data_IF_229295583764
#
_entry.id   IF_229295583764
#
_cell.length_a   1.000
_cell.length_b   1.000
_cell.length_c   1.000
_cell.angle_alpha   90.00
_cell.angle_beta   90.00
_cell.angle_gamma   90.00
#
_symmetry.space_group_name_H-M   'P 1'
#
loop_
_entity.id
_entity.type
_entity.pdbx_description
1 polymer ?
#
# COMPACT_ATOMS: atom_id res chain seq x y z
N UNK A 1 -9.31 -26.34 -56.47
CA UNK A 1 -8.72 -27.90 -57.28
C UNK A 1 -8.77 -29.13 -55.60
N UNK A 2 -10.01 -30.03 -56.05
CA UNK A 2 -10.68 -30.26 -55.98
C UNK A 2 -11.45 -31.34 -54.92
N UNK A 3 -12.36 -31.30 -55.06
CA UNK A 3 -13.66 -32.67 -54.73
C UNK A 3 -13.11 -33.33 -53.65
N UNK A 4 -14.57 -33.67 -52.60
CA UNK A 4 -15.34 -34.36 -52.73
C UNK A 4 -15.54 -35.38 -52.65
N UNK A 5 -15.81 -36.27 -51.90
CA UNK A 5 -16.97 -37.39 -52.10
C UNK A 5 -17.60 -38.26 -50.72
N UNK A 6 -19.30 -38.81 -51.09
CA UNK A 6 -20.13 -38.66 -49.81
C UNK A 6 -20.88 -39.82 -50.14
N UNK A 7 -21.34 -40.57 -49.11
CA UNK A 7 -22.57 -41.53 -48.70
C UNK A 7 -22.65 -41.46 -47.38
N UNK A 8 -23.94 -40.92 -46.76
CA UNK A 8 -25.23 -41.56 -46.97
C UNK A 8 -25.75 -42.86 -46.62
N UNK A 9 -26.37 -43.26 -45.54
CA UNK A 9 -27.65 -44.33 -45.10
C UNK A 9 -28.57 -43.62 -44.52
N UNK A 10 -30.13 -44.00 -44.50
CA UNK A 10 -31.29 -43.61 -44.18
C UNK A 10 -31.90 -44.73 -43.11
N UNK A 11 -32.61 -44.22 -42.07
CA UNK A 11 -34.18 -44.54 -42.07
C UNK A 11 -35.02 -44.42 -40.77
N UNK A 12 -35.68 -43.12 -40.80
CA UNK A 12 -36.86 -43.56 -40.36
C UNK A 12 -37.50 -44.06 -39.13
N UNK A 13 -37.77 -43.32 -37.88
CA UNK A 13 -39.46 -42.93 -37.65
C UNK A 13 -39.74 -42.86 -36.32
N UNK A 14 -40.91 -42.17 -36.04
CA UNK A 14 -42.20 -41.61 -36.32
C UNK A 14 -42.92 -40.63 -35.57
N UNK A 15 -43.91 -40.44 -35.19
CA UNK A 15 -44.85 -39.00 -35.11
C UNK A 15 -45.35 -39.40 -33.65
N UNK A 16 -45.90 -38.64 -32.49
CA UNK A 16 -47.39 -38.35 -32.48
C UNK A 16 -47.82 -37.32 -31.42
N UNK A 17 -48.63 -36.47 -31.39
CA UNK A 17 -48.57 -35.97 -30.53
C UNK A 17 -50.61 -35.44 -30.18
N UNK A 18 -51.27 -35.38 -28.62
CA UNK A 18 -52.51 -35.78 -28.05
C UNK A 18 -52.52 -33.62 -27.64
N UNK A 19 -54.08 -33.67 -27.73
CA UNK A 19 -54.50 -32.36 -28.68
C UNK A 19 -55.48 -31.54 -27.45
N UNK A 20 -55.73 -30.52 -28.16
CA UNK A 20 -56.78 -29.55 -27.65
C UNK A 20 -58.17 -30.09 -28.01
N UNK A 21 -59.13 -28.88 -26.73
CA UNK A 21 -60.61 -29.17 -27.14
C UNK A 21 -61.03 -28.03 -27.36
N UNK A 22 -62.67 -27.56 -28.20
CA UNK A 22 -62.55 -26.41 -28.56
C UNK A 22 -64.62 -26.69 -28.37
N UNK A 23 -65.33 -25.51 -28.00
CA UNK A 23 -66.55 -25.19 -27.76
C UNK A 23 -67.73 -26.03 -26.96
N UNK A 24 -69.23 -25.52 -27.18
CA UNK A 24 -69.81 -24.40 -27.45
C UNK A 24 -70.72 -23.82 -26.37
N UNK A 25 -71.48 -22.90 -27.04
CA UNK A 25 -72.15 -22.21 -25.99
C UNK A 25 -73.70 -22.12 -26.06
N UNK A 26 -74.35 -21.76 -25.42
CA UNK A 26 -75.62 -21.15 -24.89
C UNK A 26 -76.13 -20.49 -23.52
N UNK A 27 -77.19 -20.30 -23.58
CA UNK A 27 -77.69 -19.11 -22.14
C UNK A 27 -78.69 -19.62 -21.35
N UNK A 28 -78.62 -18.59 -19.93
CA UNK A 28 -80.02 -17.68 -20.09
C UNK A 28 -79.87 -17.34 -18.60
N UNK A 29 -80.00 -16.07 -18.03
CA UNK A 29 -80.63 -15.36 -17.01
C UNK A 29 -80.25 -15.54 -15.37
N UNK A 30 -79.75 -14.87 -14.64
CA UNK A 30 -79.85 -14.94 -13.24
C UNK A 30 -79.84 -13.28 -12.80
N UNK A 31 -80.37 -12.35 -12.43
CA UNK A 31 -80.55 -11.57 -11.42
C UNK A 31 -79.63 -10.77 -11.06
N UNK A 32 -79.62 -9.42 -10.74
CA UNK A 32 -78.61 -8.75 -9.81
C UNK A 32 -78.65 -8.37 -8.49
N UNK A 33 -77.90 -8.75 -7.41
CA UNK A 33 -77.53 -7.98 -6.53
C UNK A 33 -76.53 -7.05 -6.37
N UNK A 34 -76.84 -6.03 -5.69
CA UNK A 34 -75.38 -5.12 -5.21
C UNK A 34 -74.96 -5.56 -3.92
N UNK A 35 -73.70 -5.89 -4.42
CA UNK A 35 -72.80 -5.95 -2.67
C UNK A 35 -71.84 -4.48 -2.95
N UNK A 36 -71.91 -3.57 -2.03
CA UNK A 36 -70.29 -2.95 -2.65
C UNK A 36 -69.41 -3.70 -1.38
N UNK A 37 -68.06 -3.80 -2.21
CA UNK A 37 -66.80 -3.77 -1.15
C UNK A 37 -65.74 -3.35 -1.55
N UNK A 38 -65.53 -2.72 -0.50
CA UNK A 38 -63.93 -1.55 -0.37
C UNK A 38 -63.14 -1.88 -0.59
N UNK A 39 -62.75 -1.38 -1.77
CA UNK A 39 -61.27 -1.24 -2.13
C UNK A 39 -60.11 -0.74 -0.98
N UNK A 40 -59.62 -2.12 -0.39
CA UNK A 40 -57.89 -0.95 0.71
C UNK A 40 -56.84 -0.83 -0.43
N UNK A 41 -55.98 0.19 -0.41
CA UNK A 41 -55.03 0.18 -1.34
C UNK A 41 -54.24 -0.99 -1.02
N UNK A 42 -53.78 -1.75 -1.69
CA UNK A 42 -51.97 -2.57 -1.71
C UNK A 42 -51.34 -1.46 -2.09
N UNK A 43 -50.86 -1.36 -0.69
CA UNK A 43 -49.06 -0.87 -0.94
C UNK A 43 -48.17 -1.58 -1.21
N UNK A 44 -47.86 -1.25 -2.25
CA UNK A 44 -46.79 -1.92 -3.10
C UNK A 44 -45.34 -1.85 -2.08
N UNK A 45 -44.82 -2.78 -1.42
CA UNK A 45 -43.38 -2.50 -0.76
C UNK A 45 -42.52 -2.51 -1.73
N UNK A 46 -42.03 -1.04 -1.83
CA UNK A 46 -40.63 -0.81 -2.67
C UNK A 46 -39.52 -1.99 -2.25
N UNK A 47 -38.66 -2.27 -2.94
CA UNK A 47 -37.83 -3.96 -2.23
C UNK A 47 -36.58 -3.10 -1.90
N UNK A 48 -35.94 -3.27 -0.54
CA UNK A 48 -35.09 -2.37 0.39
C UNK A 48 -33.71 -1.78 -0.36
N UNK A 49 -33.51 -0.62 -0.62
CA UNK A 49 -32.52 -0.30 -1.22
C UNK A 49 -31.33 -0.88 -0.49
N UNK A 50 -30.66 -1.62 -1.75
CA UNK A 50 -29.27 -2.18 -1.04
C UNK A 50 -28.48 -1.33 0.12
N UNK A 51 -28.54 -1.62 0.86
CA UNK A 51 -27.08 -1.07 1.80
C UNK A 51 -25.80 -0.52 1.03
N UNK A 52 -25.65 0.80 0.56
CA UNK A 52 -24.17 1.10 0.13
C UNK A 52 -23.53 0.36 1.00
N UNK A 53 -22.71 0.02 -0.01
CA UNK A 53 -21.73 -0.09 0.17
C UNK A 53 -20.63 0.09 1.29
N UNK A 54 -20.26 0.22 2.46
CA UNK A 54 -19.06 1.00 2.91
C UNK A 54 -18.24 1.85 2.20
N UNK A 55 -18.63 3.11 2.19
CA UNK A 55 -17.18 3.74 1.48
C UNK A 55 -16.50 3.64 1.55
N UNK A 56 -15.15 3.04 1.06
CA UNK A 56 -13.80 3.32 1.27
C UNK A 56 -13.14 3.97 1.58
N UNK A 57 -12.75 4.25 2.83
CA UNK A 57 -11.77 5.60 3.51
C UNK A 57 -10.50 5.24 2.69
N UNK A 58 -10.75 7.15 2.53
CA UNK A 58 -9.51 7.68 1.67
C UNK A 58 -7.99 7.32 2.17
N UNK A 59 -6.76 6.77 1.05
CA UNK A 59 -5.75 6.68 2.29
C UNK A 59 -4.84 8.19 2.54
N UNK A 60 -4.49 8.29 3.57
CA UNK A 60 -3.83 8.82 4.34
C UNK A 60 -2.14 8.38 3.21
N UNK A 61 -1.59 10.08 3.35
CA UNK A 61 -0.49 10.15 1.93
C UNK A 61 -0.47 9.92 0.52
N UNK A 62 0.40 10.98 -0.39
CA UNK A 62 0.22 11.31 -1.72
C UNK A 62 -0.07 10.31 -2.37
N UNK A 63 -0.94 10.70 -3.15
CA UNK A 63 -1.24 9.75 -4.58
C UNK A 63 -0.59 9.31 -5.62
N UNK A 64 0.63 8.55 -5.35
CA UNK A 64 1.55 8.28 -6.22
C UNK A 64 1.84 6.59 -6.41
N UNK A 65 2.81 5.89 -6.68
CA UNK A 65 3.09 4.64 -7.15
C UNK A 65 4.57 4.92 -6.72
N UNK A 66 4.98 6.13 -6.95
CA UNK A 66 6.78 6.19 -6.43
C UNK A 66 6.85 6.90 -5.41
N UNK A 67 6.62 6.01 -4.17
CA UNK A 67 6.36 6.53 -2.98
C UNK A 67 8.25 6.12 -2.05
N UNK A 68 8.05 6.63 -1.17
CA UNK A 68 10.06 6.60 -0.72
C UNK A 68 9.44 6.13 0.65
N UNK A 69 10.81 5.57 1.40
CA UNK A 69 10.51 5.77 2.88
C UNK A 69 11.91 6.32 3.57
N UNK A 70 12.19 7.24 4.34
CA UNK A 70 12.95 8.06 4.81
C UNK A 70 13.77 7.41 6.27
N UNK A 71 14.66 6.70 6.55
CA UNK A 71 15.52 6.50 7.42
C UNK A 71 15.93 7.72 8.17
N UNK A 72 15.25 7.75 9.84
CA UNK A 72 15.39 8.62 10.75
C UNK A 72 15.64 8.14 12.12
N UNK A 73 16.04 8.75 13.39
CA UNK A 73 16.99 8.94 14.13
C UNK A 73 18.16 9.65 14.65
N UNK A 74 18.39 9.52 15.84
CA UNK A 74 19.59 10.68 16.73
C UNK A 74 20.82 9.56 15.76
N UNK A 75 21.56 10.96 16.22
CA UNK A 75 23.21 10.59 15.98
C UNK A 75 23.49 9.16 16.42
N UNK A 76 24.86 8.34 15.69
CA UNK A 76 24.64 7.10 16.66
C UNK A 76 24.38 6.00 16.91
N UNK A 77 22.70 5.92 16.18
CA UNK A 77 22.24 4.64 16.06
C UNK A 77 22.66 3.54 15.42
N UNK A 78 23.05 4.07 14.65
CA UNK A 78 23.26 2.88 13.25
C UNK A 78 22.69 3.14 11.87
N UNK A 79 21.92 4.13 11.45
CA UNK A 79 20.77 4.42 10.29
C UNK A 79 22.76 4.65 9.36
N UNK A 80 23.48 4.88 8.96
CA UNK A 80 24.28 4.82 8.31
C UNK A 80 24.96 3.87 7.85
N UNK A 81 25.35 2.51 8.71
CA UNK A 81 25.27 1.30 8.96
C UNK A 81 23.48 0.81 8.67
N UNK A 82 23.09 0.56 8.93
CA UNK A 82 22.03 0.26 7.78
C UNK A 82 21.32 -0.03 6.50
N UNK A 83 21.59 1.85 6.31
CA UNK A 83 21.52 2.37 4.86
C UNK A 83 22.57 1.41 3.97
N UNK A 84 23.98 1.48 4.57
CA UNK A 84 24.95 0.62 3.68
C UNK A 84 24.59 -0.94 3.46
N UNK A 85 23.85 -1.46 4.48
CA UNK A 85 23.64 -3.02 4.58
C UNK A 85 22.61 -3.20 3.19
N UNK A 86 21.65 -2.01 3.86
CA UNK A 86 20.24 -2.25 2.73
C UNK A 86 20.63 -1.98 0.63
N UNK A 87 21.45 -0.72 1.25
CA UNK A 87 22.33 -0.94 -0.13
C UNK A 87 23.31 -1.82 -1.06
N UNK A 88 23.65 -2.63 -0.30
CA UNK A 88 24.85 -3.33 -0.66
C UNK A 88 24.37 -5.14 -0.64
N UNK A 89 23.33 -5.26 -0.39
CA UNK A 89 22.11 -6.59 -0.25
C UNK A 89 22.38 -7.17 -2.34
N UNK A 90 22.80 -8.08 -2.19
CA UNK A 90 23.92 -8.71 -3.18
C UNK A 90 22.54 -7.81 -4.70
N UNK A 91 21.25 -7.20 -4.77
CA UNK A 91 20.86 -6.85 -5.89
C UNK A 91 20.88 -5.94 -6.64
N UNK A 92 21.56 -4.46 -5.77
CA UNK A 92 21.02 -3.63 -5.34
C UNK A 92 22.31 -2.58 -6.26
N UNK A 93 23.42 -3.88 -7.07
CA UNK A 93 24.41 -3.43 -7.65
C UNK A 93 23.97 -3.18 -8.74
N UNK A 94 24.06 -1.59 -9.82
CA UNK A 94 23.04 -0.82 -10.57
C UNK A 94 23.83 -1.47 -11.74
N UNK A 95 22.98 -2.04 -12.61
CA UNK A 95 22.83 -2.50 -14.03
C UNK A 95 21.90 -2.02 -15.09
N UNK A 96 21.14 -1.87 -14.66
CA UNK A 96 20.13 -1.98 -15.37
C UNK A 96 19.24 -0.26 -15.49
N UNK A 97 19.27 1.05 -14.38
CA UNK A 97 18.69 1.90 -15.06
C UNK A 97 19.36 2.85 -15.45
N UNK A 98 19.64 3.14 -16.85
CA UNK A 98 20.82 4.32 -17.41
C UNK A 98 20.07 5.58 -17.53
N UNK A 99 18.78 5.83 -16.87
CA UNK A 99 18.24 7.80 -16.71
C UNK A 99 18.15 7.96 -15.17
N UNK A 100 18.53 7.17 -14.16
CA UNK A 100 18.15 7.77 -13.06
C UNK A 100 19.48 8.14 -12.27
N UNK A 101 19.46 9.75 -12.11
CA UNK A 101 20.14 10.26 -11.16
C UNK A 101 20.26 9.39 -9.77
N UNK A 102 21.19 8.52 -9.13
CA UNK A 102 21.40 7.85 -8.12
C UNK A 102 22.01 9.48 -7.53
N UNK A 103 21.39 10.07 -6.44
CA UNK A 103 21.78 9.96 -5.40
C UNK A 103 22.49 10.11 -4.13
N UNK A 104 23.59 9.52 -4.14
CA UNK A 104 24.39 8.75 -2.85
C UNK A 104 23.59 9.06 -1.37
N UNK A 105 22.35 9.55 -1.19
CA UNK A 105 21.48 9.14 -0.18
C UNK A 105 20.14 8.29 -0.89
N UNK A 106 20.21 8.19 -1.79
CA UNK A 106 18.85 7.08 -2.23
C UNK A 106 19.06 5.83 -2.55
N UNK A 107 18.79 4.58 -2.24
CA UNK A 107 18.50 3.41 -2.38
C UNK A 107 17.17 2.67 -2.50
N UNK A 108 17.65 1.99 -4.01
CA UNK A 108 16.50 1.12 -4.48
C UNK A 108 16.54 -0.61 -3.83
N UNK A 109 15.64 -0.96 -2.95
CA UNK A 109 16.12 -1.85 -2.60
C UNK A 109 14.70 -3.17 -2.90
N UNK A 110 15.56 -3.73 -3.71
CA UNK A 110 14.29 -4.92 -4.10
C UNK A 110 13.21 -5.85 -2.87
N UNK A 111 12.20 -5.89 -2.80
CA UNK A 111 10.75 -6.28 -2.10
C UNK A 111 11.09 -8.27 -2.59
N UNK A 112 11.65 -8.83 -1.54
CA UNK A 112 11.77 -9.89 -1.44
C UNK A 112 9.66 -10.79 -2.09
N UNK A 113 9.61 -11.65 -2.77
CA UNK A 113 8.28 -12.22 -2.80
C UNK A 113 8.49 -13.62 -3.39
N UNK A 114 8.16 -14.38 -2.45
CA UNK A 114 8.59 -15.96 -3.13
C UNK A 114 6.90 -16.60 -4.44
N UNK A 115 6.16 -15.42 -4.64
CA UNK A 115 5.59 -15.46 -5.53
C UNK A 115 6.07 -15.38 -7.01
N UNK A 116 7.18 -13.94 -6.67
CA UNK A 116 7.92 -13.79 -7.77
C UNK A 116 8.59 -14.45 -8.55
N UNK A 117 9.73 -15.24 -7.33
CA UNK A 117 10.68 -15.97 -7.70
C UNK A 117 9.69 -17.78 -7.89
N UNK A 118 8.78 -17.71 -7.93
CA UNK A 118 8.06 -19.18 -8.35
C UNK A 118 7.63 -18.98 -9.77
N UNK A 119 6.76 -17.72 -9.80
CA UNK A 119 6.79 -17.16 -11.65
C UNK A 119 7.94 -17.17 -12.42
N UNK A 120 9.45 -16.94 -11.90
CA UNK A 120 10.67 -16.67 -12.46
C UNK A 120 10.95 -18.65 -12.54
N UNK A 121 10.76 -19.36 -11.48
CA UNK A 121 11.22 -20.73 -12.40
C UNK A 121 10.03 -20.99 -13.13
N UNK A 122 8.89 -21.11 -12.73
CA UNK A 122 7.88 -21.63 -13.57
C UNK A 122 8.07 -21.00 -15.81
N UNK A 123 7.87 -19.85 -15.68
CA UNK A 123 8.38 -19.06 -16.91
C UNK A 123 10.19 -19.27 -17.46
N UNK A 124 10.91 -19.20 -16.50
CA UNK A 124 12.32 -19.16 -17.02
C UNK A 124 12.51 -17.73 -17.90
N UNK A 125 11.96 -16.50 -17.77
CA UNK A 125 12.79 -15.49 -18.81
C UNK A 125 14.10 -14.79 -18.75
N UNK A 126 14.24 -14.02 -19.82
CA UNK A 126 15.44 -13.84 -19.83
C UNK A 126 15.70 -12.69 -19.11
N UNK A 127 14.75 -11.66 -18.69
CA UNK A 127 14.52 -10.72 -17.87
C UNK A 127 14.11 -11.08 -16.49
N UNK A 128 14.77 -10.48 -15.51
CA UNK A 128 14.08 -11.17 -13.77
C UNK A 128 14.10 -9.08 -13.20
N UNK A 129 13.26 -8.80 -13.05
CA UNK A 129 12.59 -7.28 -12.56
C UNK A 129 11.51 -7.89 -11.20
N UNK A 130 12.21 -7.50 -10.16
CA UNK A 130 11.52 -7.05 -8.90
C UNK A 130 10.53 -6.12 -8.87
N UNK A 131 9.72 -5.92 -7.43
CA UNK A 131 8.96 -4.75 -7.58
C UNK A 131 10.42 -4.28 -6.29
N UNK A 132 10.54 -3.09 -6.07
CA UNK A 132 11.74 -2.16 -5.69
C UNK A 132 10.66 -1.39 -4.59
N UNK A 133 11.75 -1.04 -3.14
CA UNK A 133 11.54 -0.19 -2.29
C UNK A 133 12.83 0.91 -2.46
N UNK A 134 12.39 2.46 -2.53
CA UNK A 134 12.90 3.64 -2.47
C UNK A 134 12.95 3.75 -1.42
N UNK A 135 14.57 3.91 0.04
CA UNK A 135 14.99 4.17 0.78
C UNK A 135 16.04 5.31 0.51
N UNK A 136 15.93 6.51 1.50
CA UNK A 136 16.09 7.62 1.98
C UNK A 136 16.97 7.81 2.82
N UNK A 137 18.60 7.97 3.12
CA UNK A 137 19.45 7.51 4.32
C UNK A 137 19.19 9.49 4.84
N UNK A 138 18.70 9.36 5.68
CA UNK A 138 18.33 11.35 6.46
C UNK A 138 19.31 11.81 7.83
N UNK A 139 19.92 12.33 7.71
CA UNK A 139 21.12 12.95 8.55
C UNK A 139 20.80 12.79 9.71
N UNK A 140 21.28 12.66 10.92
CA UNK A 140 21.00 12.89 12.19
C UNK A 140 20.25 13.81 12.39
N UNK A 141 18.85 12.97 13.61
CA UNK A 141 18.43 14.63 13.85
C UNK A 141 19.60 14.79 15.42
N UNK A 142 19.33 15.95 15.84
CA UNK A 142 19.48 17.02 16.97
C UNK A 142 18.71 16.93 17.37
N UNK A 143 18.79 17.41 18.75
CA UNK A 143 17.54 18.08 19.58
C UNK A 143 17.46 20.13 19.82
N UNK A 144 16.55 19.81 19.52
CA UNK A 144 16.06 21.86 19.03
C UNK A 144 15.64 21.97 17.74
N UNK A 145 15.60 20.83 16.90
CA UNK A 145 15.47 21.25 15.35
C UNK A 145 14.36 22.31 14.69
N UNK A 146 13.49 22.02 15.27
CA UNK A 146 11.90 23.49 15.15
C UNK A 146 12.46 24.34 15.35
N UNK A 147 13.45 25.26 16.38
CA UNK A 147 13.40 25.98 16.49
C UNK A 147 14.72 26.70 16.14
N UNK A 148 15.22 26.48 14.83
CA UNK A 148 16.11 26.87 13.84
C UNK A 148 17.17 26.90 14.30
N UNK A 149 17.95 26.09 15.33
CA UNK A 149 19.58 26.35 15.50
C UNK A 149 19.71 25.36 14.67
N UNK A 150 20.29 25.44 13.42
CA UNK A 150 21.81 24.56 12.69
C UNK A 150 20.87 23.52 11.47
N UNK A 151 21.10 22.29 11.65
CA UNK A 151 20.96 21.26 10.71
C UNK A 151 19.70 20.86 10.68
N UNK A 152 18.90 21.00 12.00
CA UNK A 152 17.44 20.22 12.34
C UNK A 152 16.43 20.99 10.87
N UNK A 153 16.79 22.02 10.55
CA UNK A 153 15.63 22.69 9.57
C UNK A 153 16.15 21.79 8.13
N UNK A 154 17.39 21.19 7.81
CA UNK A 154 17.59 20.53 6.13
C UNK A 154 16.73 19.15 6.42
N UNK A 155 16.96 18.59 7.93
CA UNK A 155 16.72 17.26 8.05
C UNK A 155 14.88 17.22 8.08
N UNK A 156 13.96 18.15 8.68
CA UNK A 156 13.05 18.30 8.64
C UNK A 156 12.12 18.49 7.33
N UNK A 157 13.20 18.86 6.05
CA UNK A 157 12.85 19.33 4.74
C UNK A 157 12.98 18.00 4.24
N UNK A 158 14.33 17.28 4.22
CA UNK A 158 14.35 15.64 3.73
C UNK A 158 13.27 14.58 4.35
N UNK A 159 12.83 14.92 5.74
CA UNK A 159 11.52 14.25 6.02
C UNK A 159 10.42 14.55 5.13
N UNK A 160 10.23 15.56 4.80
CA UNK A 160 9.22 16.31 4.12
C UNK A 160 9.49 15.44 2.33
N UNK A 161 10.11 15.56 2.04
CA UNK A 161 10.19 14.42 0.60
C UNK A 161 10.13 13.17 0.64
N UNK A 162 9.71 12.44 1.57
CA UNK A 162 9.68 11.26 1.94
C UNK A 162 8.15 10.90 2.41
N UNK A 163 7.28 9.52 1.73
CA UNK A 163 6.29 8.89 2.26
C UNK A 163 5.92 8.19 3.33
N UNK A 164 7.00 7.90 4.06
CA UNK A 164 6.89 7.31 5.18
C UNK A 164 8.18 7.05 5.98
N UNK A 165 8.38 6.57 7.32
CA UNK A 165 9.71 6.49 7.88
C UNK A 165 10.12 5.50 8.30
N UNK A 166 11.62 5.11 8.24
CA UNK A 166 11.91 4.54 9.19
C UNK A 166 12.85 4.91 10.14
N UNK A 167 11.86 4.53 11.54
CA UNK A 167 12.76 5.14 12.73
C UNK A 167 13.42 4.01 13.89
N UNK A 168 15.01 3.87 13.21
CA UNK A 168 15.90 4.03 14.06
C UNK A 168 16.18 3.86 15.51
N UNK A 169 16.24 3.14 16.28
CA UNK A 169 16.05 3.05 17.61
C UNK A 169 17.01 1.97 18.52
N UNK A 170 18.45 3.45 19.39
CA UNK A 170 19.08 2.54 19.86
C UNK A 170 18.51 1.82 21.00
N UNK A 171 19.20 -0.12 21.18
CA UNK A 171 18.50 -0.32 22.19
C UNK A 171 19.70 -1.65 22.65
N UNK A 172 21.21 -0.96 22.13
CA UNK A 172 22.38 -1.59 22.54
C UNK A 172 22.99 -0.75 23.24
N UNK A 173 23.94 -1.20 24.12
CA UNK A 173 24.54 -0.72 25.17
C UNK A 173 26.02 -0.97 24.78
N UNK A 174 27.10 0.58 24.64
CA UNK A 174 28.11 0.05 23.51
C UNK A 174 29.16 1.21 24.34
N UNK A 175 30.48 0.86 25.07
CA UNK A 175 31.25 2.25 25.88
C UNK A 175 31.48 2.82 24.63
N UNK A 176 31.89 2.22 23.55
CA UNK A 176 32.94 2.92 22.31
C UNK A 176 32.06 4.13 21.44
N UNK A 177 30.57 3.96 21.60
CA UNK A 177 29.72 4.89 21.05
C UNK A 177 29.23 5.91 21.80
N UNK A 178 29.28 6.83 21.83
CA UNK A 178 28.81 8.05 22.25
C UNK A 178 27.57 8.24 22.35
N UNK A 179 26.57 8.45 23.07
CA UNK A 179 25.27 9.15 23.03
C UNK A 179 25.34 10.75 23.21
N UNK A 180 24.44 11.11 22.10
CA UNK A 180 24.01 12.29 22.11
C UNK A 180 23.81 13.35 23.64
N UNK A 181 22.76 12.75 23.96
CA UNK A 181 22.26 12.96 25.48
C UNK A 181 22.62 12.74 26.45
N UNK A 182 23.83 11.86 26.51
CA UNK A 182 24.80 10.88 27.70
C UNK A 182 24.50 9.74 27.62
N UNK A 183 23.29 9.57 28.38
CA UNK A 183 22.82 7.78 28.61
C UNK A 183 22.08 7.45 27.58
N UNK A 184 21.98 6.06 27.04
CA UNK A 184 21.41 5.40 26.03
C UNK A 184 19.71 5.41 26.30
N UNK A 185 18.64 6.14 26.48
CA UNK A 185 17.59 5.81 26.69
C UNK A 185 16.94 5.93 25.45
N UNK A 186 16.16 4.69 24.40
CA UNK A 186 15.19 5.06 23.63
C UNK A 186 13.98 5.45 23.49
N UNK A 187 13.93 5.75 25.12
CA UNK A 187 12.34 6.12 25.01
C UNK A 187 12.53 7.69 25.26
N UNK A 188 12.96 8.25 25.78
CA UNK A 188 13.63 9.62 25.33
C UNK A 188 13.78 10.01 23.99
N UNK A 189 14.44 8.96 23.49
CA UNK A 189 14.89 9.56 21.97
C UNK A 189 13.79 9.31 21.13
N UNK A 190 12.77 8.38 21.47
CA UNK A 190 11.79 8.36 20.64
C UNK A 190 10.83 9.64 20.99
N UNK A 191 10.49 10.08 22.01
CA UNK A 191 9.66 11.38 22.52
C UNK A 191 10.18 12.61 21.60
N UNK A 192 11.78 12.59 22.07
CA UNK A 192 12.66 13.83 20.99
C UNK A 192 12.08 13.61 19.92
N UNK A 193 12.10 13.06 18.56
CA UNK A 193 11.70 12.11 17.30
C UNK A 193 10.49 12.76 16.94
N UNK A 194 9.49 12.34 17.96
CA UNK A 194 7.91 12.22 17.94
C UNK A 194 7.60 14.16 18.57
N UNK A 195 7.86 14.53 19.29
CA UNK A 195 7.83 16.09 19.52
C UNK A 195 8.38 17.38 18.64
N UNK A 196 9.74 16.87 18.05
CA UNK A 196 10.24 18.42 17.26
C UNK A 196 9.40 17.56 15.79
N UNK A 197 9.04 16.75 15.30
CA UNK A 197 7.62 16.19 13.97
C UNK A 197 6.69 17.15 14.26
N UNK A 198 6.15 16.89 15.77
CA UNK A 198 4.78 17.61 15.69
C UNK A 198 4.92 19.17 16.16
N UNK A 199 6.03 19.71 16.80
CA UNK A 199 6.16 21.07 16.66
C UNK A 199 6.10 21.58 15.43
N UNK A 200 6.87 20.75 14.31
CA UNK A 200 6.70 21.50 13.22
C UNK A 200 5.82 21.62 12.02
N UNK A 201 4.90 20.77 12.22
CA UNK A 201 3.74 19.96 11.62
C UNK A 201 2.79 21.33 12.60
N UNK A 202 3.04 21.45 14.24
CA UNK A 202 2.03 22.83 14.70
C UNK A 202 2.78 24.00 13.64
N UNK A 203 3.33 24.68 13.80
CA UNK A 203 3.97 26.17 13.35
C UNK A 203 3.57 25.87 11.59
N UNK A 204 3.38 24.83 10.93
CA UNK A 204 2.79 24.89 9.70
C UNK A 204 1.53 25.10 9.35
N UNK A 205 0.96 24.26 10.42
CA UNK A 205 -0.47 24.11 10.14
C UNK A 205 -1.05 25.68 10.73
N UNK A 206 -0.57 26.10 11.71
CA UNK A 206 -1.05 27.54 11.85
C UNK A 206 -1.09 28.62 11.05
N UNK A 207 0.32 28.86 10.52
CA UNK A 207 0.80 29.42 9.19
C UNK A 207 -0.62 29.43 8.15
N UNK A 208 -0.67 27.96 7.74
CA UNK A 208 -2.03 27.58 7.04
C UNK A 208 -3.10 28.22 7.33
N UNK A 209 -3.73 28.08 8.66
CA UNK A 209 -4.65 28.43 8.99
C UNK A 209 -4.86 29.70 9.19
N UNK A 210 -4.04 30.69 9.53
CA UNK A 210 -3.75 32.21 9.08
C UNK A 210 -4.46 32.34 7.78
N UNK A 211 -3.61 31.88 6.93
CA UNK A 211 -3.78 32.20 5.38
C UNK A 211 -4.90 31.40 5.12
N UNK A 212 -5.49 30.59 5.21
CA UNK A 212 -6.52 29.60 4.75
C UNK A 212 -8.18 31.16 5.08
N UNK A 213 -8.07 31.27 6.37
CA UNK A 213 -8.74 32.17 7.32
C UNK A 213 -8.85 33.72 6.30
N UNK A 214 -7.62 34.00 6.35
CA UNK A 214 -7.81 35.45 5.77
C UNK A 214 -7.95 35.84 3.75
N UNK A 215 -8.05 34.60 3.88
CA UNK A 215 -8.49 34.29 2.30
C UNK A 215 -9.90 33.73 2.34
N UNK A 216 -10.16 33.56 3.17
CA UNK A 216 -12.09 32.76 3.37
C UNK A 216 -12.77 33.94 3.27
N UNK A 217 -12.36 34.91 4.08
CA UNK A 217 -13.00 35.78 4.77
C UNK A 217 -13.82 37.09 3.19
N UNK A 218 -13.12 36.73 1.88
CA UNK A 218 -13.67 37.47 1.17
C UNK A 218 -14.71 36.31 -0.07
N UNK A 219 -14.96 35.36 0.11
CA UNK A 219 -15.54 34.52 -0.50
C UNK A 219 -17.13 34.36 -0.13
N UNK A 220 -17.59 34.66 0.93
CA UNK A 220 -18.51 34.81 1.61
C UNK A 220 -19.39 33.57 2.02
N UNK A 221 -19.92 33.42 2.90
CA UNK A 221 -20.47 32.26 4.05
C UNK A 221 -21.25 31.24 3.64
N UNK A 222 -21.61 32.08 2.42
CA UNK A 222 -23.20 30.83 1.91
C UNK A 222 -22.90 30.52 0.24
N UNK A 223 -21.43 30.79 -0.45
CA UNK A 223 -21.63 30.58 -1.60
C UNK A 223 -20.71 29.12 -1.88
N UNK A 224 -20.50 28.82 -2.44
CA UNK A 224 -20.41 27.10 -2.67
C UNK A 224 -18.94 26.59 -2.30
N UNK A 225 -17.70 27.90 -2.79
CA UNK A 225 -16.45 27.93 -2.69
C UNK A 225 -16.23 28.70 -0.92
N UNK A 226 -17.10 29.35 -0.43
CA UNK A 226 -17.22 30.29 1.21
C UNK A 226 -17.57 28.51 1.86
N UNK A 227 -18.36 27.45 1.41
CA UNK A 227 -18.46 26.29 2.36
C UNK A 227 -17.61 25.61 2.63
N UNK A 228 -16.95 24.78 0.96
CA UNK A 228 -15.93 24.46 1.04
C UNK A 228 -14.55 24.95 2.10
N UNK A 229 -14.74 25.97 1.83
CA UNK A 229 -13.20 27.05 2.47
C UNK A 229 -13.59 26.48 3.92
N UNK A 230 -14.80 26.92 4.80
CA UNK A 230 -15.46 26.53 5.96
C UNK A 230 -15.06 24.87 6.30
N UNK A 231 -15.38 23.92 5.66
CA UNK A 231 -14.90 22.41 5.71
C UNK A 231 -13.83 22.52 5.76
N UNK A 232 -12.72 23.27 5.07
CA UNK A 232 -11.44 22.76 5.07
C UNK A 232 -10.96 23.70 6.57
N UNK A 233 -11.03 25.07 6.35
CA UNK A 233 -10.49 25.52 7.95
C UNK A 233 -10.70 24.41 9.08
N UNK A 234 -12.33 24.15 9.20
CA UNK A 234 -12.72 23.35 10.49
C UNK A 234 -11.72 21.61 10.38
N UNK A 235 -10.83 21.71 9.39
CA UNK A 235 -10.22 20.29 9.30
C UNK A 235 -9.21 21.14 9.55
N UNK A 236 -8.31 21.51 9.22
CA UNK A 236 -7.25 22.59 9.87
C UNK A 236 -7.07 22.69 11.32
N UNK A 237 -7.96 23.24 11.67
CA UNK A 237 -8.29 23.42 13.01
C UNK A 237 -8.59 22.20 14.44
N UNK A 238 -9.10 21.14 13.85
CA UNK A 238 -9.04 19.80 14.35
C UNK A 238 -7.64 19.25 14.35
N UNK A 239 -6.97 19.24 13.21
CA UNK A 239 -5.52 19.24 13.01
C UNK A 239 -4.80 19.97 13.64
N UNK A 240 -4.84 20.83 14.12
CA UNK A 240 -4.15 21.76 15.03
C UNK A 240 -4.52 21.29 16.59
N UNK A 241 -5.48 21.04 16.57
CA UNK A 241 -5.73 20.68 18.29
C UNK A 241 -5.75 19.56 18.62
N UNK A 242 -5.48 17.95 17.78
CA UNK A 242 -4.60 17.29 17.60
C UNK A 242 -3.81 17.01 18.08
N UNK A 243 -2.80 17.63 17.22
CA UNK A 243 -1.25 17.93 17.67
C UNK A 243 -0.87 18.87 19.26
N UNK A 244 -1.94 19.62 19.05
CA UNK A 244 -1.52 20.32 20.42
C UNK A 244 -2.13 19.40 21.78
N UNK A 245 -2.29 18.21 21.88
CA UNK A 245 -3.05 17.38 22.30
C UNK A 245 -2.41 16.20 21.86
N UNK A 246 -0.62 16.20 22.00
CA UNK A 246 0.48 15.27 21.86
C UNK A 246 0.48 14.14 20.55
N UNK A 247 -0.85 14.40 19.87
CA UNK A 247 -1.42 12.91 19.06
C UNK A 247 -0.61 13.42 17.64
N UNK A 248 -0.05 11.95 17.03
CA UNK A 248 0.12 12.36 15.60
C UNK A 248 -0.71 12.21 14.63
N UNK A 249 -0.93 12.95 13.67
CA UNK A 249 -2.01 13.33 12.71
C UNK A 249 -2.13 11.94 11.99
N UNK A 250 -1.31 11.22 11.63
CA UNK A 250 -1.72 9.47 11.26
C UNK A 250 -2.50 8.68 12.22
N UNK A 251 -3.12 9.29 13.28
CA UNK A 251 -3.64 8.27 14.18
C UNK A 251 -4.91 9.34 14.46
N UNK A 252 -4.99 10.57 14.01
CA UNK A 252 -6.72 10.96 14.01
C UNK A 252 -7.81 10.48 13.34
N UNK A 253 -8.96 10.57 13.71
CA UNK A 253 -10.27 9.95 12.84
C UNK A 253 -10.61 11.00 12.14
N UNK A 254 -10.30 10.26 10.88
CA UNK A 254 -10.90 11.73 9.94
C UNK A 254 -11.36 10.81 8.24
N UNK A 255 -12.57 11.97 7.98
CA UNK A 255 -13.92 11.12 7.13
C UNK A 255 -12.84 11.68 5.75
N UNK A 256 -13.44 11.05 4.39
CA UNK A 256 -13.06 10.94 3.54
C UNK A 256 -12.16 12.54 2.97
N UNK A 257 -13.09 13.36 2.91
CA UNK A 257 -13.35 14.85 2.83
C UNK A 257 -12.05 15.66 3.78
N UNK A 258 -11.95 15.18 4.58
CA UNK A 258 -10.58 15.13 5.53
C UNK A 258 -9.39 14.96 4.93
N UNK A 259 -9.47 13.80 5.19
CA UNK A 259 -8.38 13.36 4.15
C UNK A 259 -7.64 13.64 3.15
N UNK A 260 -8.20 14.10 1.60
CA UNK A 260 -8.11 14.68 0.85
C UNK A 260 -7.80 16.42 1.30
N UNK A 261 -7.89 17.33 2.24
CA UNK A 261 -7.35 18.06 3.07
C UNK A 261 -6.54 18.27 3.74
N UNK A 262 -6.03 16.94 4.29
CA UNK A 262 -4.63 17.04 5.43
C UNK A 262 -3.69 16.34 4.21
N UNK A 263 -3.90 15.49 3.39
CA UNK A 263 -2.89 15.00 2.09
C UNK A 263 -2.27 16.33 1.40
N UNK A 264 -3.39 17.48 0.90
CA UNK A 264 -2.82 18.60 0.84
C UNK A 264 -1.72 19.29 1.33
N UNK A 265 -1.94 19.13 2.69
CA UNK A 265 -0.77 19.83 3.96
C UNK A 265 0.37 19.45 3.83
N UNK A 266 0.91 17.91 3.44
CA UNK A 266 2.50 17.44 3.75
C UNK A 266 2.39 17.06 4.87
N UNK A 267 1.94 16.85 5.94
CA UNK A 267 2.28 17.03 7.12
C UNK A 267 3.33 15.49 7.92
N UNK A 268 3.87 15.89 8.40
CA UNK A 268 5.07 15.24 8.99
C UNK A 268 4.82 13.82 10.10
N UNK A 269 3.56 14.59 11.17
CA UNK A 269 3.12 13.34 11.76
C UNK A 269 1.76 12.32 11.00
N UNK A 270 1.71 12.93 9.88
CA UNK A 270 0.64 12.15 8.87
C UNK A 270 1.54 10.43 8.04
N UNK A 271 2.72 11.01 7.74
CA UNK A 271 3.69 9.82 7.40
C UNK A 271 4.07 8.66 8.18
N UNK A 272 3.38 6.83 7.54
CA UNK A 272 3.31 5.86 8.47
C UNK A 272 4.52 6.32 9.26
N UNK A 273 4.73 5.31 10.05
CA UNK A 273 6.72 4.99 10.73
C UNK A 273 6.52 3.40 11.60
N UNK A 274 7.33 2.97 11.05
CA UNK A 274 8.19 1.52 11.44
C UNK A 274 9.22 1.42 12.27
N UNK A 275 8.82 1.55 13.68
CA UNK A 275 10.02 1.14 14.80
C UNK A 275 11.07 0.20 14.34
N UNK A 276 12.68 0.56 13.85
CA UNK A 276 13.71 0.04 13.84
C UNK A 276 14.21 -0.39 14.73
N UNK A 277 14.06 -1.23 15.93
CA UNK A 277 14.87 -1.55 17.73
C UNK A 277 16.49 -2.04 17.36
N UNK A 278 17.18 -1.65 17.06
CA UNK A 278 18.31 -2.07 16.93
C UNK A 278 19.35 -2.37 17.64
N UNK A 279 19.32 -3.85 18.04
CA UNK A 279 20.21 -4.52 19.23
C UNK A 279 21.11 -5.24 18.82
N UNK A 280 22.20 -5.61 20.40
CA UNK A 280 23.33 -6.16 19.67
C UNK A 280 23.42 -7.67 19.21
N UNK A 281 24.25 -8.12 18.15
CA UNK A 281 23.68 -9.31 17.82
C UNK A 281 23.66 -10.39 18.68
N UNK A 282 24.25 -10.51 20.06
CA UNK A 282 23.35 -11.70 21.25
C UNK A 282 22.30 -10.91 21.45
N UNK A 283 21.72 -10.32 21.73
CA UNK A 283 20.51 -9.65 22.10
C UNK A 283 19.37 -10.00 20.86
N UNK A 284 19.84 -9.91 19.70
CA UNK A 284 18.63 -10.16 18.66
C UNK A 284 18.67 -11.73 18.50
N UNK A 285 19.88 -12.27 18.72
CA UNK A 285 19.49 -13.69 18.45
C UNK A 285 19.20 -14.62 19.63
N UNK A 286 19.58 -14.20 21.12
CA UNK A 286 18.69 -14.54 21.87
C UNK A 286 16.90 -14.50 22.22
N UNK A 287 16.84 -13.42 21.60
CA UNK A 287 15.07 -12.94 21.36
C UNK A 287 15.07 -12.03 22.69
N UNK A 288 15.90 -11.51 23.05
CA UNK A 288 15.74 -10.82 24.52
C UNK A 288 16.73 -9.62 24.57
N UNK A 289 16.12 -8.93 25.36
CA UNK A 289 16.94 -6.81 25.57
C UNK A 289 15.55 -6.82 26.49
N UNK A 290 16.91 -5.55 26.92
CA UNK A 290 16.09 -4.88 28.74
C UNK A 290 15.08 -3.85 27.92
N UNK A 291 15.53 -2.95 26.35
CA UNK A 291 14.32 -2.33 26.63
C UNK A 291 13.36 -2.46 25.73
N UNK A 292 13.39 -3.82 24.83
CA UNK A 292 12.72 -3.91 24.02
C UNK A 292 10.72 -4.07 24.41
N UNK A 293 10.30 -4.64 25.95
CA UNK A 293 9.20 -3.80 26.41
C UNK A 293 9.08 -2.64 26.81
N UNK A 294 9.82 -2.11 27.08
CA UNK A 294 9.52 -0.51 27.64
C UNK A 294 9.08 -0.01 26.18
N UNK A 295 9.74 0.01 25.19
CA UNK A 295 9.42 0.77 23.66
C UNK A 295 8.30 -0.18 23.57
N UNK A 296 8.10 -1.12 23.55
CA UNK A 296 6.47 -1.93 22.84
C UNK A 296 5.73 -1.19 23.41
N UNK A 297 5.72 -1.23 24.67
CA UNK A 297 4.66 -0.40 25.81
C UNK A 297 4.50 0.91 25.21
N UNK A 298 5.69 1.94 25.19
CA UNK A 298 5.66 3.65 24.96
C UNK A 298 4.77 3.26 23.19
N UNK A 299 4.99 2.18 22.26
CA UNK A 299 4.50 2.65 20.94
C UNK A 299 2.60 2.23 21.41
N UNK A 300 2.54 1.36 22.23
CA UNK A 300 1.33 0.65 21.84
C UNK A 300 0.25 1.82 22.88
N UNK A 301 0.90 2.80 23.62
CA UNK A 301 0.50 3.69 24.13
C UNK A 301 0.01 5.48 23.26
N UNK A 302 1.55 5.68 22.72
CA UNK A 302 1.29 7.22 21.85
C UNK A 302 0.98 6.61 20.14
N UNK A 303 1.61 5.36 19.64
CA UNK A 303 1.01 5.33 17.97
C UNK A 303 0.77 3.87 18.18
N UNK A 304 -0.76 3.48 18.95
CA UNK A 304 -0.81 2.07 18.34
C UNK A 304 -0.82 1.69 17.08
N UNK A 305 -0.49 0.56 17.02
CA UNK A 305 -0.54 -0.26 15.81
C UNK A 305 0.54 -0.10 14.78
N UNK A 306 1.31 0.73 15.04
CA UNK A 306 2.30 1.44 14.45
C UNK A 306 3.71 -0.09 14.39
N UNK A 307 4.52 -0.73 13.31
CA UNK A 307 5.15 -2.13 13.48
C UNK A 307 6.38 -1.48 14.47
N UNK A 308 6.79 -2.67 15.29
CA UNK A 308 8.26 -2.89 15.58
C UNK A 308 8.74 -3.77 15.00
N UNK A 309 9.89 -3.86 14.65
CA UNK A 309 10.54 -5.14 14.15
C UNK A 309 12.18 -4.71 14.83
N UNK A 310 12.41 -5.99 15.88
CA UNK A 310 13.96 -5.69 15.66
C UNK A 310 14.73 -6.14 15.31
N UNK A 311 16.05 -5.93 14.78
CA UNK A 311 17.08 -6.76 14.34
C UNK A 311 18.43 -6.54 14.91
N UNK A 312 19.38 -6.36 14.54
CA UNK A 312 20.89 -5.82 14.68
C UNK A 312 21.96 -5.84 13.60
N UNK A 313 22.30 -4.64 13.56
CA UNK A 313 22.89 -3.73 12.58
C UNK A 313 24.29 -4.44 12.40
N UNK A 314 25.03 -4.48 13.02
CA UNK A 314 25.96 -5.88 13.36
C UNK A 314 26.09 -6.92 12.86
N UNK A 315 25.04 -8.09 12.89
CA UNK A 315 24.30 -8.86 12.28
C UNK A 315 24.69 -8.97 10.79
N UNK A 316 23.53 -7.94 10.39
CA UNK A 316 23.17 -7.92 8.89
C UNK A 316 24.50 -7.39 8.20
N UNK A 317 25.39 -6.39 8.76
CA UNK A 317 26.42 -6.13 8.07
C UNK A 317 27.62 -7.25 7.78
N UNK A 318 27.68 -8.21 9.23
CA UNK A 318 28.52 -9.34 9.43
C UNK A 318 27.83 -10.37 8.09
N UNK A 319 26.57 -10.71 7.79
CA UNK A 319 26.11 -11.89 7.20
C UNK A 319 25.81 -10.59 5.59
N UNK A 320 26.15 -9.92 5.53
CA UNK A 320 26.04 -9.77 3.84
C UNK A 320 27.92 -9.74 3.42
N UNK A 321 28.40 -9.66 4.12
CA UNK A 321 29.77 -10.24 3.69
C UNK A 321 29.68 -11.70 3.28
N UNK A 322 28.76 -12.49 3.56
CA UNK A 322 29.20 -13.80 3.43
C UNK A 322 28.42 -13.87 1.68
N UNK A 323 28.44 -15.38 1.03
CA UNK A 323 28.22 -15.38 -0.07
C UNK A 323 26.25 -15.81 0.53
N UNK A 324 25.53 -16.50 -0.48
CA UNK A 324 24.18 -16.53 -0.26
C UNK A 324 24.13 -17.76 0.59
N UNK A 325 25.01 -19.16 -0.22
CA UNK A 325 25.38 -20.47 0.75
C UNK A 325 25.66 -20.11 2.10
N UNK A 326 26.57 -19.75 2.05
CA UNK A 326 27.48 -19.04 3.20
C UNK A 326 26.49 -18.59 4.67
N UNK A 327 26.03 -17.96 3.55
CA UNK A 327 24.81 -16.89 4.98
C UNK A 327 23.95 -17.61 5.17
N UNK A 328 23.16 -19.24 4.85
CA UNK A 328 22.32 -19.81 5.32
C UNK A 328 22.72 -20.55 6.43
N UNK A 329 24.30 -21.35 5.93
CA UNK A 329 24.63 -21.79 7.15
C UNK A 329 24.86 -20.95 8.51
N UNK A 330 25.25 -20.08 8.39
CA UNK A 330 25.69 -19.10 9.57
C UNK A 330 23.77 -18.79 10.19
N UNK A 331 22.96 -18.24 9.21
CA UNK A 331 21.71 -18.36 10.30
C UNK A 331 21.32 -19.60 10.71
N UNK A 332 21.27 -20.64 10.16
CA UNK A 332 21.18 -22.03 10.64
C UNK A 332 21.85 -22.48 12.04
N UNK A 333 23.34 -21.65 11.84
CA UNK A 333 23.93 -22.14 13.52
C UNK A 333 24.09 -21.18 14.24
N UNK A 334 23.71 -19.89 13.87
CA UNK A 334 23.56 -19.23 14.92
C UNK A 334 21.97 -18.91 15.62
N UNK A 335 21.16 -19.52 14.72
CA UNK A 335 19.33 -19.88 15.18
C UNK A 335 18.78 -18.04 14.97
N UNK A 336 19.18 -17.54 14.42
CA UNK A 336 18.65 -16.17 13.90
C UNK A 336 19.01 -15.39 11.77
N UNK A 337 17.95 -15.50 11.52
CA UNK A 337 17.74 -15.27 9.96
C UNK A 337 17.83 -13.68 10.07
N UNK A 338 18.29 -12.86 8.87
CA UNK A 338 18.41 -11.99 8.83
C UNK A 338 16.78 -11.11 8.52
N UNK A 339 17.03 -9.85 9.06
CA UNK A 339 15.41 -9.15 9.61
C UNK A 339 15.36 -8.25 7.71
N UNK A 340 16.60 -7.61 7.05
CA UNK A 340 16.39 -7.18 6.13
C UNK A 340 14.65 -7.60 5.20
N UNK A 341 14.68 -8.71 5.11
CA UNK A 341 13.53 -8.78 4.16
C UNK A 341 12.48 -8.31 4.77
N UNK A 342 12.07 -8.99 6.23
CA UNK A 342 11.26 -8.33 6.42
C UNK A 342 10.79 -6.88 7.05
N UNK A 343 12.17 -6.08 7.01
CA UNK A 343 11.93 -4.80 6.94
C UNK A 343 11.62 -4.25 5.75
N UNK A 344 12.47 -4.06 4.70
CA UNK A 344 11.53 -4.15 3.00
C UNK A 344 10.25 -4.54 3.09
N UNK A 345 9.81 -5.51 3.38
CA UNK A 345 8.41 -6.00 3.13
C UNK A 345 7.23 -5.30 3.90
N UNK A 346 7.92 -4.78 5.30
CA UNK A 346 7.14 -3.79 6.27
C UNK A 346 6.98 -2.28 5.78
N UNK A 347 8.30 -1.60 5.22
CA UNK A 347 7.93 -0.52 4.59
C UNK A 347 7.35 -0.51 2.94
N UNK A 348 7.51 -1.62 2.35
CA UNK A 348 6.48 -1.40 1.28
C UNK A 348 4.84 -1.40 1.43
N UNK A 349 4.74 -2.12 2.34
CA UNK A 349 3.25 -2.74 3.10
C UNK A 349 2.59 -1.33 3.64
N UNK A 350 3.60 -0.53 4.43
CA UNK A 350 2.90 0.70 5.28
C UNK A 350 2.66 2.04 4.35
N UNK A 351 3.96 2.09 3.44
CA UNK A 351 3.36 2.96 2.26
C UNK A 351 2.35 2.28 1.14
N UNK A 352 1.24 1.59 1.62
CA UNK A 352 0.29 1.16 0.82
C UNK A 352 0.40 0.71 -0.56
N UNK A 353 1.85 0.39 -1.04
CA UNK A 353 2.03 -0.36 -2.15
C UNK A 353 1.72 -2.36 -2.32
N UNK A 354 0.95 -2.41 -3.55
CA UNK A 354 0.93 -4.04 -3.61
C UNK A 354 1.26 -3.53 -5.01
N UNK A 355 1.95 -4.83 -5.72
CA UNK A 355 2.56 -5.35 -7.04
C UNK A 355 1.22 -6.50 -8.01
N UNK A 356 1.48 -6.49 -8.79
CA UNK A 356 0.77 -7.10 -10.29
C UNK A 356 2.01 -7.62 -10.57
N UNK A 357 1.76 -8.93 -11.51
CA UNK A 357 2.61 -9.58 -12.18
C UNK A 357 2.63 -9.02 -13.90
N UNK A 358 3.53 -8.93 -14.44
CA UNK A 358 3.44 -9.40 -15.71
C UNK A 358 4.59 -10.91 -16.07
N UNK A 359 4.07 -11.80 -16.58
CA UNK A 359 5.03 -13.14 -16.96
C UNK A 359 4.65 -13.51 -18.73
N UNK A 360 5.91 -13.77 -19.06
CA UNK A 360 6.02 -14.07 -20.45
C UNK A 360 7.83 -14.97 -20.44
N UNK A 361 7.80 -15.68 -21.85
CA UNK A 361 9.10 -16.22 -21.98
C UNK A 361 10.35 -14.93 -21.69
N UNK A 362 10.15 -14.11 -22.13
CA UNK A 362 11.31 -12.44 -22.37
C UNK A 362 10.96 -11.80 -20.95
N UNK A 363 10.63 -11.78 -20.22
CA UNK A 363 10.54 -10.85 -18.80
C UNK A 363 9.39 -11.59 -17.76
N UNK A 364 9.99 -11.82 -17.25
CA UNK A 364 8.66 -12.00 -15.33
C UNK A 364 9.05 -10.31 -14.99
N UNK A 365 8.13 -9.71 -14.35
CA UNK A 365 8.44 -8.31 -13.74
C UNK A 365 7.41 -7.95 -12.40
N UNK A 366 7.60 -7.90 -11.66
CA UNK A 366 6.38 -7.26 -10.81
C UNK A 366 6.31 -5.76 -10.59
N UNK A 367 5.43 -5.37 -10.92
CA UNK A 367 4.61 -3.41 -10.95
C UNK A 367 4.08 -3.30 -9.73
N UNK A 368 5.01 -2.29 -9.12
CA UNK A 368 4.47 -1.35 -7.85
C UNK A 368 3.15 -0.75 -8.33
N UNK A 369 2.10 -0.44 -7.65
CA UNK A 369 0.88 0.33 -7.75
C UNK A 369 0.63 0.63 -6.21
N UNK A 370 -0.56 1.83 -5.93
CA UNK A 370 -0.81 1.60 -4.67
C UNK A 370 -1.75 1.12 -4.58
N UNK A 371 -2.31 0.98 -3.22
CA UNK A 371 -3.57 -0.35 -3.12
C UNK A 371 -4.69 0.87 -3.58
N UNK A 372 -5.96 0.01 -4.44
CA UNK A 372 -7.13 0.44 -4.78
C UNK A 372 -6.80 0.74 -6.04
N UNK A 373 -5.44 0.79 -6.79
CA UNK A 373 -5.33 1.80 -8.29
C UNK A 373 -5.98 0.81 -9.22
N UNK A 374 -7.15 1.06 -10.00
CA UNK A 374 -7.46 0.28 -11.29
C UNK A 374 -6.92 0.14 -12.18
N UNK A 375 -7.60 -1.29 -13.07
CA UNK A 375 -6.65 -1.87 -13.97
C UNK A 375 -6.31 -0.87 -15.23
N UNK A 376 -7.14 0.06 -15.58
CA UNK A 376 -6.65 1.29 -16.72
C UNK A 376 -4.77 1.97 -15.99
N UNK A 377 -5.21 2.42 -14.78
CA UNK A 377 -4.47 3.06 -14.20
C UNK A 377 -2.62 2.12 -14.08
N UNK A 378 -3.11 1.10 -13.53
CA UNK A 378 -2.10 0.39 -12.94
C UNK A 378 -1.66 -0.61 -14.57
N UNK A 379 -2.47 -0.35 -15.80
CA UNK A 379 -1.53 -0.80 -17.19
C UNK A 379 -0.84 0.93 -17.66
N UNK A 380 -1.03 2.15 -17.38
CA UNK A 380 -0.81 2.81 -17.34
C UNK A 380 1.09 3.34 -17.17
N UNK A 381 1.35 2.50 -15.68
CA UNK A 381 2.37 2.17 -15.42
C UNK A 381 3.28 1.57 -16.08
N UNK A 382 3.40 0.73 -17.28
CA UNK A 382 4.29 0.04 -17.85
C UNK A 382 3.81 1.25 -19.43
N UNK A 383 2.81 1.88 -19.66
CA UNK A 383 2.98 2.83 -20.61
C UNK A 383 1.58 3.48 -20.44
N UNK A 384 1.67 4.46 -20.88
CA UNK A 384 0.13 5.93 -20.88
C UNK A 384 -0.85 5.42 -21.74
N UNK A 385 -0.06 4.51 -22.76
CA UNK A 385 -1.47 4.61 -23.59
C UNK A 385 -1.89 2.79 -23.51
N UNK A 386 -1.39 2.44 -22.75
CA UNK A 386 -2.37 1.48 -22.45
C UNK A 386 -3.40 1.79 -21.60
N UNK A 387 -3.20 3.30 -20.79
CA UNK A 387 -4.18 3.63 -19.87
C UNK A 387 -5.25 4.46 -20.72
N UNK A 388 -4.58 5.12 -21.60
CA UNK A 388 -5.65 5.70 -22.46
C UNK A 388 -6.49 5.06 -23.43
N UNK A 389 -5.53 4.00 -23.79
CA UNK A 389 -6.50 3.17 -24.40
C UNK A 389 -6.98 1.76 -24.14
N UNK A 390 -7.36 1.94 -22.80
CA UNK A 390 -7.59 0.54 -22.24
C UNK A 390 -8.85 -0.10 -22.95
N UNK A 391 -8.85 -1.23 -23.00
CA UNK A 391 -9.93 -1.95 -23.71
C UNK A 391 -10.46 -2.69 -22.07
N UNK A 392 -9.63 -3.85 -22.06
CA UNK A 392 -9.49 -4.92 -20.99
C UNK A 392 -8.19 -5.89 -20.44
N UNK A 393 -8.07 -5.91 -19.41
CA UNK A 393 -6.92 -6.88 -18.13
C UNK A 393 -7.08 -7.71 -18.78
N UNK A 394 -6.99 -8.60 -19.42
CA UNK A 394 -6.75 -10.45 -19.22
C UNK A 394 -6.15 -10.67 -17.35
N UNK A 395 -7.00 -11.22 -16.60
CA UNK A 395 -6.45 -11.30 -15.10
C UNK A 395 -6.82 -12.44 -14.40
N UNK A 396 -5.17 -13.27 -13.97
CA UNK A 396 -5.58 -14.70 -13.27
C UNK A 396 -4.95 -13.76 -11.85
N UNK A 397 -5.20 -14.67 -10.65
CA UNK A 397 -4.69 -14.56 -9.22
C UNK A 397 -3.12 -16.00 -9.53
N UNK A 398 -2.26 -15.08 -9.03
CA UNK A 398 -1.45 -16.24 -8.50
C UNK A 398 -1.85 -17.91 -7.96
N UNK A 399 -2.36 -17.74 -6.93
CA UNK A 399 -3.23 -18.94 -6.49
C UNK A 399 -3.88 -19.39 -7.31
N UNK A 400 -4.63 -19.29 -8.43
CA UNK A 400 -5.28 -19.90 -9.26
C UNK A 400 -4.12 -20.70 -10.62
N UNK A 401 -3.04 -19.68 -10.83
CA UNK A 401 -2.15 -20.21 -11.67
C UNK A 401 -1.57 -21.45 -10.92
N UNK A 402 -1.07 -21.06 -9.57
CA UNK A 402 -0.34 -22.20 -8.78
C UNK A 402 -1.32 -23.51 -8.51
N UNK A 403 -2.49 -23.53 -8.51
CA UNK A 403 -3.42 -24.49 -8.19
C UNK A 403 -3.48 -25.58 -9.63
N UNK A 404 -3.78 -24.90 -11.28
CA UNK A 404 -4.22 -25.43 -12.16
C UNK A 404 -2.56 -25.48 -12.85
N UNK A 405 -1.00 -25.15 -12.35
CA UNK A 405 0.39 -25.26 -13.53
C UNK A 405 0.38 -24.18 -14.33
N UNK A 406 -0.69 -24.32 -15.37
CA UNK A 406 -0.19 -23.20 -16.51
C UNK A 406 -1.31 -22.31 -16.85
N UNK A 407 -1.52 -21.26 -17.49
CA UNK A 407 -2.52 -20.18 -18.02
C UNK A 407 -3.33 -21.10 -19.08
N UNK A 408 -3.03 -22.03 -19.74
CA UNK A 408 -4.03 -23.04 -20.31
C UNK A 408 -4.84 -23.67 -19.47
N UNK A 409 -4.42 -23.79 -18.50
CA UNK A 409 -5.40 -25.06 -17.37
C UNK A 409 -5.93 -23.71 -16.45
N UNK A 410 -5.90 -22.80 -16.31
CA UNK A 410 -6.48 -21.54 -15.89
C UNK A 410 -7.45 -21.08 -16.65
N UNK A 411 -7.13 -20.95 -17.65
CA UNK A 411 -7.88 -20.26 -18.88
C UNK A 411 -9.53 -21.81 -19.06
N UNK A 412 -8.74 -22.68 -18.89
CA UNK A 412 -10.63 -24.23 -19.34
C UNK A 412 -11.13 -23.59 -17.91
N UNK A 413 -10.28 -23.48 -17.25
CA UNK A 413 -11.23 -23.45 -15.66
C UNK A 413 -12.23 -22.48 -15.41
N UNK A 414 -11.72 -21.39 -16.53
CA UNK A 414 -12.55 -20.35 -16.38
C UNK A 414 -11.96 -19.35 -15.49
N UNK A 415 -10.98 -19.27 -14.72
CA UNK A 415 -10.57 -18.60 -13.40
C UNK A 415 -9.55 -17.30 -14.78
N UNK A 416 -9.30 -17.49 -15.78
CA UNK A 416 -8.85 -16.30 -16.31
C UNK A 416 -9.47 -15.01 -16.73
N UNK A 417 -9.92 -14.10 -16.17
CA UNK A 417 -11.20 -13.08 -16.07
C UNK A 417 -10.71 -12.19 -16.85
N UNK A 418 -11.84 -11.49 -17.64
CA UNK A 418 -11.38 -10.37 -18.68
C UNK A 418 -12.07 -9.25 -17.73
N UNK A 419 -11.30 -8.18 -17.33
CA UNK A 419 -11.21 -7.35 -16.36
C UNK A 419 -11.37 -6.19 -17.04
N UNK A 420 -12.67 -5.13 -17.00
CA UNK A 420 -12.90 -3.44 -17.32
C UNK A 420 -12.59 -2.37 -16.31
N UNK A 421 -12.63 -1.06 -17.01
CA UNK A 421 -12.45 -0.13 -16.23
C UNK A 421 -12.66 0.12 -14.81
N UNK A 422 -13.66 -0.54 -14.40
CA UNK A 422 -13.91 -0.21 -12.64
C UNK A 422 -12.88 -1.35 -11.78
N UNK A 423 -12.16 -2.63 -12.50
CA UNK A 423 -11.54 -3.38 -11.57
C UNK A 423 -10.43 -2.82 -10.73
N UNK A 424 -10.84 -2.74 -9.36
CA UNK A 424 -9.60 -2.67 -8.35
C UNK A 424 -8.59 -3.92 -8.79
N UNK A 425 -6.92 -3.24 -8.64
CA UNK A 425 -6.03 -4.45 -8.65
C UNK A 425 -5.81 -4.90 -7.24
N UNK A 426 -5.58 -6.33 -7.57
CA UNK A 426 -5.02 -7.37 -6.25
C UNK A 426 -3.77 -7.40 -6.13
N UNK A 427 -3.46 -7.41 -5.17
CA UNK A 427 -1.73 -7.65 -5.12
C UNK A 427 -1.95 -9.41 -5.02
N UNK A 428 -0.40 -9.49 -6.50
CA UNK A 428 -0.01 -10.91 -7.05
C UNK A 428 -1.40 -11.13 -7.91
N UNK A 429 -1.84 -10.29 -8.69
CA UNK A 429 -2.65 -10.25 -10.15
C UNK A 429 -1.16 -10.79 -10.95
N UNK A 430 -1.84 -11.44 -11.74
CA UNK A 430 -0.92 -11.32 -12.56
C UNK A 430 -1.59 -11.25 -14.20
N UNK A 431 -1.29 -9.92 -15.00
CA UNK A 431 -2.39 -9.37 -15.54
C UNK A 431 -1.30 -9.03 -17.09
N UNK A 432 -2.06 -9.00 -18.35
CA UNK A 432 -1.98 -9.29 -19.91
C UNK A 432 -2.82 -8.02 -20.20
N UNK A 433 -2.30 -6.82 -20.74
CA UNK A 433 -3.27 -5.55 -20.96
C UNK A 433 -3.51 -5.67 -22.67
N UNK A 434 -4.95 -5.29 -23.00
CA UNK A 434 -4.96 -5.22 -24.10
C UNK A 434 -5.86 -3.44 -24.52
N UNK A 435 -5.27 -3.16 -25.20
CA UNK A 435 -5.26 -2.00 -25.75
C UNK A 435 -5.97 -1.76 -27.28
N UNK A 436 -6.57 -0.59 -27.42
CA UNK A 436 -6.68 0.00 -29.19
C UNK A 436 -6.12 0.26 -29.74
N UNK A 437 -6.11 0.29 -31.04
CA UNK A 437 -5.08 0.67 -31.82
C UNK A 437 -4.93 2.18 -31.97
#
# INVERSE_FOLDING_TARGET
MSRLFLALARCTSTQSSPPVPHLTNTSRLAQASRLFATSHPVHKKMPPKKAAAPEKKALLGRPSNNLKIGIVGLPNVGKSSFFNVLSDTHLANAANFPYATINPEEARIPVPDARFDWLYEVYKPGSKVPAFLTCIDIAGLTAGASTGAGLGNAFLSHVRAVDGIFQVVRAFDDAEVIHVEGDVDPIRDMEIISTELRLKDIEWVEKKLEDLKKTGRSLGPNSVEGKKRNEEIATVEKALALLKDEKDVRKGDWGNKEIDTINSLALLTAKPVTYLVNLSEKDYVRKKNKWLPKIKAWIDEHNPGDPLIPFSVALEERLAALSPEEKKEEEKKIGATSALPKITTAGYSSLHLIRYFTCGPDEVRAWTIREGTKAPQAAGVIHSDFENKFICGEIMTYEDLREYGSEAAVKAAGKYRQQGKPYEMQDGDIAYWKAGQ
#
